data_IF_362004825884
#
_entry.id   IF_362004825884
#
_cell.length_a   1.000
_cell.length_b   1.000
_cell.length_c   1.000
_cell.angle_alpha   90.00
_cell.angle_beta   90.00
_cell.angle_gamma   90.00
#
_symmetry.space_group_name_H-M   'P 1'
#
loop_
_entity.id
_entity.type
_entity.pdbx_description
1 polymer ?
#
# COMPACT_ATOMS: atom_id res chain seq x y z
N UNK A 1 -17.53 -21.39 3.17
CA UNK A 1 -18.20 -20.38 2.84
C UNK A 1 -16.90 -19.59 1.27
N UNK A 2 -17.39 -18.65 0.50
CA UNK A 2 -16.37 -18.78 -0.43
C UNK A 2 -16.28 -17.01 -0.81
N UNK A 3 -15.47 -16.67 -0.37
CA UNK A 3 -15.04 -15.09 -0.92
C UNK A 3 -14.21 -14.76 -1.97
N UNK A 4 -14.47 -13.82 -3.29
CA UNK A 4 -14.32 -13.73 -4.36
C UNK A 4 -13.38 -12.06 -4.65
N UNK A 5 -12.47 -12.32 -4.32
CA UNK A 5 -11.66 -10.62 -4.68
C UNK A 5 -11.02 -10.49 -5.88
N UNK A 6 -11.67 -9.56 -6.40
CA UNK A 6 -11.46 -9.04 -8.16
C UNK A 6 -10.68 -7.59 -8.09
N UNK A 7 -9.76 -8.17 -8.90
CA UNK A 7 -8.95 -6.96 -9.01
C UNK A 7 -8.53 -6.85 -10.14
N UNK A 8 -8.66 -5.20 -10.71
CA UNK A 8 -8.65 -5.22 -12.26
C UNK A 8 -7.21 -4.92 -12.76
N UNK A 9 -7.09 -5.95 -13.98
CA UNK A 9 -5.80 -6.47 -14.18
C UNK A 9 -5.40 -4.58 -14.91
N UNK A 10 -4.32 -4.60 -14.68
CA UNK A 10 -3.09 -3.46 -15.11
C UNK A 10 -2.20 -3.42 -16.32
N UNK A 11 -2.73 -3.53 -17.61
CA UNK A 11 -1.88 -3.50 -18.47
C UNK A 11 -0.59 -2.69 -18.59
N UNK A 12 -0.48 -1.53 -17.78
CA UNK A 12 0.80 -0.35 -18.22
C UNK A 12 1.96 -1.23 -17.02
N UNK A 13 1.72 -2.08 -16.12
CA UNK A 13 3.02 -2.75 -15.71
C UNK A 13 3.94 -4.09 -16.36
N UNK A 14 3.62 -4.19 -17.88
CA UNK A 14 4.40 -5.00 -18.76
C UNK A 14 5.08 -6.17 -18.57
N UNK A 15 4.27 -6.63 -17.40
CA UNK A 15 4.99 -8.43 -17.11
C UNK A 15 3.55 -9.13 -18.27
N UNK A 16 4.23 -9.99 -18.82
CA UNK A 16 3.49 -11.06 -19.28
C UNK A 16 2.73 -12.05 -18.56
N UNK A 17 3.14 -12.14 -17.24
CA UNK A 17 2.71 -12.85 -16.78
C UNK A 17 1.82 -12.36 -15.23
N UNK A 18 0.76 -11.29 -15.07
CA UNK A 18 -0.10 -10.81 -14.18
C UNK A 18 0.79 -9.84 -13.46
N UNK A 19 0.60 -8.97 -13.28
CA UNK A 19 0.75 -7.47 -12.12
C UNK A 19 0.76 -8.09 -10.93
N UNK A 20 2.30 -7.78 -10.57
CA UNK A 20 2.24 -7.60 -9.37
C UNK A 20 2.21 -6.02 -9.12
N UNK A 21 1.16 -5.89 -7.98
CA UNK A 21 0.67 -4.31 -7.53
C UNK A 21 0.25 -4.73 -6.37
N UNK A 22 0.19 -3.42 -5.39
CA UNK A 22 0.11 -3.19 -4.05
C UNK A 22 -1.64 -4.14 -4.21
N UNK A 23 -2.37 -3.75 -4.69
CA UNK A 23 -3.94 -4.11 -4.72
C UNK A 23 -4.02 -5.72 -4.74
N UNK A 24 -3.19 -6.38 -5.57
CA UNK A 24 -3.42 -7.25 -5.56
C UNK A 24 -2.69 -8.24 -4.58
N UNK A 25 -1.27 -7.88 -3.72
CA UNK A 25 -0.56 -8.09 -2.30
C UNK A 25 -2.03 -8.14 -1.49
N UNK A 26 -2.32 -6.75 -1.16
CA UNK A 26 -3.53 -6.50 -0.21
C UNK A 26 -5.02 -7.91 -0.03
N UNK A 27 -5.17 -8.11 -1.56
CA UNK A 27 -6.27 -9.54 -1.77
C UNK A 27 -5.61 -10.60 -1.36
N UNK A 28 -4.07 -10.70 -1.44
CA UNK A 28 -3.81 -11.93 -1.33
C UNK A 28 -3.67 -12.01 0.34
N UNK A 29 -3.07 -11.25 0.76
CA UNK A 29 -2.90 -11.60 2.37
C UNK A 29 -4.39 -11.38 3.15
N UNK A 30 -5.43 -11.11 2.60
CA UNK A 30 -6.82 -10.93 2.97
C UNK A 30 -6.79 -12.58 2.44
N UNK A 31 -7.21 -13.22 1.22
CA UNK A 31 -7.20 -14.05 1.31
C UNK A 31 -6.66 -15.56 1.98
N UNK A 32 -5.00 -15.45 1.95
CA UNK A 32 -4.84 -16.47 2.53
C UNK A 32 -4.82 -16.47 4.70
N UNK A 33 -5.44 -15.09 5.00
CA UNK A 33 -5.46 -15.12 6.19
C UNK A 33 -6.81 -15.91 6.71
N UNK A 34 -8.02 -15.98 5.52
CA UNK A 34 -9.04 -16.41 5.25
C UNK A 34 -9.19 -18.31 5.11
N UNK A 35 -8.34 -18.41 3.86
CA UNK A 35 -8.22 -19.57 4.20
C UNK A 35 -7.25 -20.48 5.15
N UNK A 36 -6.72 -19.96 5.99
CA UNK A 36 -5.71 -20.50 6.89
C UNK A 36 -6.82 -20.88 8.47
N UNK A 37 -8.17 -20.16 7.60
CA UNK A 37 -9.11 -20.78 9.02
C UNK A 37 -10.68 -21.16 8.23
N UNK A 38 -10.04 -22.12 7.02
CA UNK A 38 -11.15 -22.44 6.58
C UNK A 38 -12.20 -22.01 5.49
N UNK A 39 -12.27 -21.12 5.32
CA UNK A 39 -12.81 -19.53 4.78
C UNK A 39 -12.49 -20.09 3.06
N UNK A 40 -12.91 -20.33 2.55
CA UNK A 40 -12.36 -20.31 1.10
C UNK A 40 -12.54 -19.08 0.75
N UNK A 41 -11.39 -18.57 -0.14
CA UNK A 41 -11.36 -17.38 -0.37
C UNK A 41 -9.75 -17.68 -1.66
N UNK A 42 -10.36 -16.47 -2.95
CA UNK A 42 -8.87 -16.74 -3.81
C UNK A 42 -9.10 -15.12 -4.55
N UNK A 43 -8.12 -15.09 -5.44
CA UNK A 43 -7.86 -13.40 -6.23
C UNK A 43 -7.72 -13.55 -7.53
N UNK A 44 -9.19 -12.86 -8.29
CA UNK A 44 -9.14 -12.67 -9.58
C UNK A 44 -9.05 -11.90 -10.03
N UNK A 45 -8.30 -11.87 -11.45
CA UNK A 45 -7.97 -10.43 -11.82
C UNK A 45 -8.71 -10.38 -13.34
N UNK A 46 -9.61 -9.56 -13.40
CA UNK A 46 -10.37 -9.28 -14.64
C UNK A 46 -9.61 -8.42 -15.60
N UNK A 47 -10.18 -7.75 -16.86
CA UNK A 47 -9.70 -7.23 -17.52
C UNK A 47 -10.67 -5.82 -17.35
N UNK A 48 -11.80 -5.97 -17.34
CA UNK A 48 -12.95 -5.12 -17.23
C UNK A 48 -14.69 -5.36 -16.20
N UNK A 49 -14.64 -4.20 -15.97
CA UNK A 49 -16.62 -4.52 -15.71
C UNK A 49 -16.73 -5.34 -16.12
N UNK A 50 -16.89 -6.01 -17.95
CA UNK A 50 -18.07 -7.18 -18.43
C UNK A 50 -17.56 -8.32 -17.93
N UNK A 51 -16.23 -8.85 -17.36
CA UNK A 51 -15.99 -9.87 -16.99
C UNK A 51 -16.55 -10.25 -15.63
N UNK A 52 -16.92 -9.32 -15.27
CA UNK A 52 -17.29 -9.58 -13.15
C UNK A 52 -18.64 -10.70 -13.67
N UNK A 53 -19.68 -10.64 -14.07
CA UNK A 53 -20.53 -11.55 -14.35
C UNK A 53 -20.41 -13.22 -14.56
N UNK A 54 -19.54 -13.60 -15.34
CA UNK A 54 -19.07 -14.44 -15.54
C UNK A 54 -17.90 -15.57 -14.56
N UNK A 55 -17.09 -14.44 -14.07
CA UNK A 55 -16.12 -14.88 -12.90
C UNK A 55 -17.14 -15.41 -11.47
N UNK A 56 -17.91 -14.34 -11.90
CA UNK A 56 -18.85 -14.34 -10.62
C UNK A 56 -20.07 -16.13 -10.60
N UNK A 57 -20.10 -16.06 -11.06
CA UNK A 57 -21.20 -17.27 -12.06
C UNK A 57 -20.15 -18.44 -11.80
N UNK A 58 -19.03 -18.53 -12.29
CA UNK A 58 -17.89 -19.75 -12.69
C UNK A 58 -17.29 -19.81 -11.04
N UNK A 59 -17.10 -19.02 -10.09
CA UNK A 59 -16.82 -18.90 -9.05
C UNK A 59 -17.66 -19.52 -7.81
N UNK A 60 -19.11 -18.96 -8.13
CA UNK A 60 -20.23 -19.41 -6.87
C UNK A 60 -19.78 -18.58 -5.38
N UNK A 61 -19.04 -17.09 -5.66
CA UNK A 61 -18.80 -16.63 -4.46
C UNK A 61 -19.87 -16.73 -3.35
N UNK A 62 -20.11 -16.39 -2.10
CA UNK A 62 -21.01 -15.95 -1.25
C UNK A 62 -21.02 -14.54 -1.11
N UNK A 63 -19.70 -13.85 -1.29
CA UNK A 63 -19.15 -12.56 -0.91
C UNK A 63 -18.80 -12.51 -2.03
N UNK A 64 -18.67 -10.99 -2.86
CA UNK A 64 -18.13 -10.72 -3.87
C UNK A 64 -17.30 -9.27 -3.44
N UNK A 65 -15.60 -9.11 -3.79
CA UNK A 65 -14.82 -8.14 -3.49
C UNK A 65 -14.19 -7.28 -4.19
N UNK A 66 -14.76 -6.36 -4.55
CA UNK A 66 -14.27 -4.98 -5.40
C UNK A 66 -13.22 -4.67 -4.93
N UNK A 67 -11.98 -4.97 -5.69
CA UNK A 67 -10.85 -4.13 -4.80
C UNK A 67 -10.39 -2.52 -5.65
N UNK A 68 -10.64 -1.78 -5.36
CA UNK A 68 -10.67 -0.48 -5.80
C UNK A 68 -11.88 0.03 -6.65
N UNK A 69 -11.99 1.61 -6.73
CA UNK A 69 -12.98 2.14 -7.14
C UNK A 69 -12.72 2.09 -9.01
N UNK A 70 -12.86 0.86 -9.39
CA UNK A 70 -13.06 0.80 -11.07
C UNK A 70 -14.47 0.08 -11.95
N UNK A 71 -14.96 -0.60 -10.70
CA UNK A 71 -16.50 -1.02 -11.36
C UNK A 71 -17.43 0.29 -10.91
N UNK A 72 -18.24 0.07 -11.81
CA UNK A 72 -19.11 1.84 -12.10
C UNK A 72 -19.93 1.21 -11.63
N UNK A 73 -20.95 2.40 -10.80
CA UNK A 73 -22.29 1.74 -10.00
C UNK A 73 -23.18 1.65 -10.48
N UNK A 74 -23.44 1.99 -12.55
CA UNK A 74 -24.42 1.39 -13.02
C UNK A 74 -24.20 -0.35 -13.42
N UNK A 75 -22.50 -0.49 -13.48
CA UNK A 75 -22.54 -2.26 -13.51
C UNK A 75 -22.62 -2.86 -12.14
N UNK A 76 -22.48 -2.25 -11.16
CA UNK A 76 -22.88 -2.95 -9.72
C UNK A 76 -24.32 -2.95 -9.57
N UNK A 77 -25.09 -1.80 -10.08
CA UNK A 77 -26.55 -2.16 -10.11
C UNK A 77 -27.10 -2.82 -11.26
N UNK A 78 -26.33 -3.23 -12.40
CA UNK A 78 -26.76 -4.18 -12.89
C UNK A 78 -26.66 -5.89 -12.41
N UNK A 79 -25.70 -6.13 -12.45
CA UNK A 79 -25.13 -7.64 -11.32
C UNK A 79 -25.84 -7.81 -10.35
N UNK A 80 -26.27 -6.52 -9.55
CA UNK A 80 -26.59 -6.99 -8.10
C UNK A 80 -28.28 -7.44 -8.63
N UNK A 81 -28.91 -6.67 -9.44
CA UNK A 81 -30.55 -7.21 -9.75
C UNK A 81 -30.65 -8.43 -10.50
N UNK A 82 -29.70 -8.64 -10.86
CA UNK A 82 -29.76 -10.36 -11.76
C UNK A 82 -29.83 -11.30 -10.79
N UNK A 83 -31.22 -12.20 -10.84
CA UNK A 83 -31.17 -13.39 -10.33
C UNK A 83 -30.06 -14.32 -9.63
N UNK A 84 -29.75 -14.54 -10.42
CA UNK A 84 -28.37 -15.33 -9.99
C UNK A 84 -27.48 -14.32 -9.17
N UNK A 85 -27.64 -13.31 -8.49
CA UNK A 85 -26.68 -12.72 -7.73
C UNK A 85 -27.12 -12.19 -6.82
N UNK A 86 -28.59 -12.21 -6.80
CA UNK A 86 -29.09 -11.33 -5.57
C UNK A 86 -28.90 -11.97 -4.06
N UNK A 87 -28.54 -12.94 -3.76
CA UNK A 87 -27.93 -13.73 -2.70
C UNK A 87 -26.88 -13.28 -2.46
N UNK A 88 -25.71 -12.88 -2.73
CA UNK A 88 -24.28 -12.37 -2.80
C UNK A 88 -24.06 -10.96 -2.15
N UNK A 89 -23.22 -10.91 -1.14
CA UNK A 89 -22.87 -9.93 -0.55
C UNK A 89 -22.04 -9.15 -1.43
N UNK A 90 -22.14 -8.00 -1.92
CA UNK A 90 -21.39 -6.72 -2.31
C UNK A 90 -20.51 -6.08 -1.55
N UNK A 91 -19.21 -6.02 -1.86
CA UNK A 91 -18.65 -4.88 -1.45
C UNK A 91 -17.03 -3.94 -2.11
N UNK A 92 -17.56 -2.97 -2.34
CA UNK A 92 -16.36 -1.92 -2.79
C UNK A 92 -15.54 -1.67 -1.95
N UNK A 93 -13.93 -1.98 -1.67
CA UNK A 93 -13.15 -1.68 -0.98
C UNK A 93 -12.47 -0.33 -1.64
N UNK A 94 -12.05 1.16 -0.69
CA UNK A 94 -11.71 1.42 -0.95
C UNK A 94 -10.33 1.97 -0.41
N UNK A 95 -9.39 2.31 -1.12
CA UNK A 95 -7.56 2.09 -0.60
C UNK A 95 -6.99 3.97 -0.70
N UNK A 96 -7.87 4.63 -0.77
CA UNK A 96 -7.70 5.74 -0.60
C UNK A 96 -7.99 6.79 0.52
N UNK A 97 -7.25 7.89 0.48
CA UNK A 97 -7.53 9.07 1.91
C UNK A 97 -8.27 10.09 0.78
N UNK A 98 -8.82 11.19 1.26
CA UNK A 98 -9.70 12.04 0.76
C UNK A 98 -8.90 12.89 -0.13
N UNK A 99 -7.55 13.24 0.26
CA UNK A 99 -6.54 14.09 -0.65
C UNK A 99 -6.15 13.16 -1.71
N UNK A 100 -6.06 11.83 -2.08
CA UNK A 100 -5.75 11.28 -3.08
C UNK A 100 -7.30 11.02 -3.85
N UNK A 101 -8.60 10.67 -2.91
CA UNK A 101 -9.87 10.76 -3.68
C UNK A 101 -9.92 12.21 -4.42
N UNK A 102 -9.41 13.08 -4.34
CA UNK A 102 -9.69 14.48 -5.13
C UNK A 102 -8.94 14.37 -6.12
N UNK A 103 -7.77 13.48 -6.59
CA UNK A 103 -6.81 13.20 -7.88
C UNK A 103 -7.86 12.52 -8.58
N UNK A 104 -9.01 11.47 -8.39
CA UNK A 104 -9.97 10.42 -9.17
C UNK A 104 -11.14 11.16 -9.19
N UNK A 105 -11.07 12.05 -10.22
CA UNK A 105 -12.47 12.39 -10.86
C UNK A 105 -13.61 12.62 -10.55
N UNK A 106 -13.74 10.74 -10.20
CA UNK A 106 -15.05 10.85 -10.40
C UNK A 106 -15.36 9.82 -8.77
N UNK A 107 -14.58 9.62 -7.81
CA UNK A 107 -14.37 9.26 -6.52
C UNK A 107 -15.93 9.15 -6.16
N UNK A 108 -15.64 10.10 -5.47
CA UNK A 108 -16.97 10.81 -4.75
C UNK A 108 -18.60 10.58 -5.37
N UNK A 109 -18.29 10.80 -6.58
CA UNK A 109 -19.96 10.66 -7.43
C UNK A 109 -20.14 9.00 -7.41
N UNK A 110 -18.96 7.66 -7.93
CA UNK A 110 -19.66 6.76 -7.76
C UNK A 110 -19.60 6.42 -6.29
N UNK A 111 -18.92 6.84 -4.96
CA UNK A 111 -19.42 5.77 -3.54
C UNK A 111 -20.07 6.39 -3.54
N UNK A 112 -21.19 7.74 -3.61
CA UNK A 112 -22.57 8.09 -3.22
C UNK A 112 -23.52 7.77 -4.05
N UNK A 113 -23.19 6.54 -5.52
CA UNK A 113 -23.97 6.51 -6.43
C UNK A 113 -23.96 4.84 -6.13
N UNK A 114 -23.32 3.74 -6.09
CA UNK A 114 -23.80 2.73 -5.90
C UNK A 114 -25.12 2.32 -4.88
N UNK A 115 -25.50 1.23 -6.06
CA UNK A 115 -26.52 0.62 -5.30
C UNK A 115 -26.92 0.23 -3.87
N UNK A 116 -27.86 0.32 -2.92
CA UNK A 116 -27.52 -0.19 -1.51
C UNK A 116 -27.58 -1.93 -1.55
N UNK A 117 -27.71 -2.43 -2.30
CA UNK A 117 -27.24 -4.16 -2.18
C UNK A 117 -25.62 -3.71 -2.21
N UNK A 118 -24.70 -2.43 -2.10
CA UNK A 118 -23.26 -3.10 -2.39
C UNK A 118 -22.79 -1.86 -0.87
N UNK A 119 -21.66 -2.60 -0.50
CA UNK A 119 -21.32 -1.65 0.79
C UNK A 119 -20.20 -1.43 0.27
N UNK A 120 -19.81 -0.14 0.96
CA UNK A 120 -18.32 0.34 0.49
C UNK A 120 -17.55 0.33 1.91
N UNK A 121 -16.64 0.00 1.46
CA UNK A 121 -15.72 -0.40 2.77
C UNK A 121 -14.44 0.49 2.35
N UNK A 122 -14.16 1.43 2.90
CA UNK A 122 -12.92 1.60 3.25
C UNK A 122 -12.10 1.17 4.05
N UNK A 123 -10.57 1.28 3.68
CA UNK A 123 -9.64 0.38 4.66
C UNK A 123 -9.05 1.44 6.07
N UNK A 124 -9.54 2.76 5.86
CA UNK A 124 -9.14 3.70 7.01
C UNK A 124 -10.96 3.57 7.84
N UNK A 125 -11.09 3.48 9.20
CA UNK A 125 -11.61 4.53 9.71
C UNK A 125 -11.91 5.97 9.10
N UNK A 126 -11.21 6.69 9.26
CA UNK A 126 -11.29 8.50 9.13
C UNK A 126 -11.94 8.59 7.82
N UNK A 127 -12.20 8.12 7.06
CA UNK A 127 -12.62 8.14 5.90
C UNK A 127 -13.40 6.88 5.88
N UNK A 128 -14.16 6.39 6.64
CA UNK A 128 -15.10 5.33 7.06
C UNK A 128 -16.41 6.49 7.70
N UNK A 129 -15.58 7.00 8.38
CA UNK A 129 -16.53 7.73 9.19
C UNK A 129 -17.06 9.39 8.61
N UNK A 130 -16.08 9.75 7.58
CA UNK A 130 -16.41 10.75 6.70
C UNK A 130 -17.39 10.67 5.75
N UNK A 131 -17.42 9.19 5.57
CA UNK A 131 -18.10 8.89 4.66
C UNK A 131 -19.97 8.35 4.67
N UNK A 132 -19.73 7.96 6.50
CA UNK A 132 -21.11 7.60 7.68
C UNK A 132 -21.54 8.77 7.79
N UNK A 133 -21.11 10.17 7.83
CA UNK A 133 -21.49 11.57 8.02
C UNK A 133 -22.05 11.65 6.67
N UNK A 134 -21.80 11.73 5.81
CA UNK A 134 -22.56 11.83 4.64
C UNK A 134 -23.50 11.09 3.90
N UNK A 135 -24.02 10.13 4.66
CA UNK A 135 -24.87 9.27 4.63
C UNK A 135 -24.76 8.21 3.59
N UNK A 136 -23.47 7.59 3.50
CA UNK A 136 -23.23 6.73 2.95
C UNK A 136 -23.31 4.92 4.27
N UNK A 137 -23.63 4.31 3.33
CA UNK A 137 -23.27 2.76 4.29
C UNK A 137 -22.56 2.79 4.14
N UNK A 138 -21.15 2.84 5.03
CA UNK A 138 -19.49 2.24 4.98
C UNK A 138 -19.34 1.70 6.20
N UNK A 139 -18.47 0.78 6.02
CA UNK A 139 -17.98 -0.35 7.36
C UNK A 139 -16.34 0.15 6.82
N UNK A 140 -15.42 0.30 7.91
CA UNK A 140 -14.12 -0.37 7.58
C UNK A 140 -13.32 -1.45 7.75
N UNK A 141 -12.94 -1.86 6.12
CA UNK A 141 -12.24 -2.81 6.10
C UNK A 141 -10.80 -3.25 5.73
N UNK A 142 -10.03 -2.64 7.14
CA UNK A 142 -8.66 -2.64 6.65
C UNK A 142 -7.58 -3.62 6.01
N UNK A 143 -6.30 -2.94 5.36
CA UNK A 143 -5.70 -4.02 4.80
C UNK A 143 -5.38 -5.06 6.18
N UNK A 144 -4.70 -6.36 5.49
CA UNK A 144 -4.44 -7.31 6.49
C UNK A 144 -2.73 -7.71 5.92
N UNK A 145 -1.78 -7.13 6.94
CA UNK A 145 -0.93 -8.02 6.16
C UNK A 145 -0.21 -9.35 7.09
N UNK A 146 0.13 -9.96 5.89
CA UNK A 146 0.85 -11.24 5.81
C UNK A 146 2.39 -11.00 6.07
N UNK A 147 2.74 -11.24 7.51
CA UNK A 147 4.10 -11.60 7.79
C UNK A 147 4.80 -12.49 7.05
N UNK A 148 5.92 -12.36 6.25
CA UNK A 148 6.92 -13.65 5.71
C UNK A 148 8.06 -14.03 6.61
N UNK A 149 7.55 -15.33 7.35
CA UNK A 149 8.38 -16.06 8.63
C UNK A 149 9.62 -15.24 8.18
N UNK A 150 10.11 -14.87 9.77
CA UNK A 150 11.34 -13.82 9.78
C UNK A 150 12.50 -14.77 10.03
N UNK A 151 13.09 -14.76 9.26
CA UNK A 151 14.72 -15.78 9.56
C UNK A 151 15.22 -14.78 10.88
N UNK A 152 15.55 -15.37 11.65
CA UNK A 152 16.51 -14.34 12.91
C UNK A 152 17.60 -13.89 12.36
N UNK A 153 17.31 -12.57 11.58
CA UNK A 153 18.50 -12.13 11.34
C UNK A 153 18.51 -11.08 12.63
N UNK A 154 20.01 -10.75 12.92
CA UNK A 154 20.39 -10.54 14.31
C UNK A 154 20.05 -8.77 13.43
N UNK A 155 19.07 -7.98 14.51
CA UNK A 155 19.52 -6.25 14.36
C UNK A 155 20.87 -5.89 14.19
N UNK A 156 21.25 -6.33 12.94
CA UNK A 156 22.36 -5.47 12.44
C UNK A 156 22.41 -3.51 12.57
N UNK A 157 22.94 -3.24 13.75
CA UNK A 157 23.20 -1.59 13.44
C UNK A 157 23.62 -1.34 12.27
N UNK A 158 22.57 -1.22 11.38
CA UNK A 158 23.65 -0.09 10.12
C UNK A 158 24.47 0.79 10.42
N UNK A 159 25.68 0.24 10.14
CA UNK A 159 26.76 0.92 9.85
C UNK A 159 27.17 0.87 8.39
N UNK A 160 26.72 2.22 8.28
CA UNK A 160 27.18 2.37 6.12
C UNK A 160 28.30 2.49 6.40
N UNK A 161 29.44 1.22 6.42
CA UNK A 161 31.20 1.67 6.18
C UNK A 161 31.42 2.47 5.33
N UNK A 162 30.74 2.30 3.93
CA UNK A 162 30.80 2.89 3.17
C UNK A 162 30.45 3.85 2.15
N UNK A 163 28.76 3.52 2.19
CA UNK A 163 27.72 3.94 1.22
C UNK A 163 26.33 3.96 1.96
N UNK A 164 25.49 4.62 1.98
CA UNK A 164 24.18 4.46 2.65
C UNK A 164 23.05 4.03 1.05
N UNK A 165 22.48 2.98 1.52
CA UNK A 165 21.28 2.46 0.47
C UNK A 165 19.92 3.33 1.30
N UNK A 166 19.09 4.15 0.46
CA UNK A 166 18.41 4.31 0.89
C UNK A 166 17.12 4.18 0.60
N UNK A 167 16.22 3.92 0.49
CA UNK A 167 15.16 3.17 -0.51
C UNK A 167 13.45 3.75 -0.23
N UNK A 168 13.03 4.70 -1.40
CA UNK A 168 11.64 5.11 -1.13
C UNK A 168 10.75 4.11 -2.89
N UNK A 169 10.29 2.80 -2.43
CA UNK A 169 9.50 2.08 -2.71
C UNK A 169 8.26 2.64 -3.19
N UNK A 170 7.70 1.89 -4.18
CA UNK A 170 6.51 2.15 -4.69
C UNK A 170 6.11 2.98 -6.02
N UNK A 171 5.19 3.31 -6.12
CA UNK A 171 4.10 3.61 -7.56
C UNK A 171 5.09 5.16 -7.80
N UNK A 172 5.84 5.30 -8.16
CA UNK A 172 6.16 6.89 -8.49
C UNK A 172 4.97 7.78 -8.83
N UNK A 173 4.43 8.52 -8.16
CA UNK A 173 3.38 9.03 -8.32
C UNK A 173 3.49 10.81 -7.24
N UNK A 174 2.93 11.97 -7.75
CA UNK A 174 3.10 13.01 -6.64
C UNK A 174 2.83 12.74 -5.71
N UNK A 175 1.92 12.13 -4.99
CA UNK A 175 1.27 12.20 -3.40
C UNK A 175 2.17 11.18 -3.22
N UNK A 176 2.91 10.28 -3.82
CA UNK A 176 4.15 9.52 -2.86
C UNK A 176 5.35 10.25 -2.35
N UNK A 177 5.37 11.98 -2.78
CA UNK A 177 6.88 12.83 -2.58
C UNK A 177 7.83 12.28 -2.48
N UNK A 178 8.02 11.39 -3.72
CA UNK A 178 9.90 11.50 -4.04
C UNK A 178 10.13 12.17 -4.01
N UNK A 179 10.56 13.36 -4.93
CA UNK A 179 11.56 14.41 -4.87
C UNK A 179 11.66 14.93 -3.57
N UNK A 180 10.78 15.61 -2.60
CA UNK A 180 11.23 16.02 -1.70
C UNK A 180 12.20 14.94 -0.62
N UNK A 181 11.59 13.42 -0.66
CA UNK A 181 12.55 12.73 0.10
C UNK A 181 13.63 12.25 -0.58
N UNK A 182 14.02 12.40 -2.11
CA UNK A 182 15.09 12.30 -2.32
C UNK A 182 16.50 13.13 -2.34
N UNK A 183 15.60 14.65 -1.80
CA UNK A 183 16.56 15.97 -1.72
C UNK A 183 16.92 15.50 -0.39
N UNK A 184 16.14 14.78 0.39
CA UNK A 184 16.15 15.01 2.32
C UNK A 184 16.96 13.93 2.43
N UNK A 185 17.13 12.67 1.15
CA UNK A 185 18.06 11.67 1.33
C UNK A 185 19.45 12.23 1.63
N UNK A 186 19.87 13.10 0.23
CA UNK A 186 20.79 13.48 -0.57
C UNK A 186 21.34 14.22 0.47
N UNK A 187 20.73 15.43 1.41
CA UNK A 187 20.86 16.38 2.12
C UNK A 187 21.73 15.68 3.23
N UNK A 188 20.82 14.25 4.17
CA UNK A 188 21.60 13.51 5.00
C UNK A 188 22.85 12.84 4.96
N UNK A 189 22.64 12.54 3.69
CA UNK A 189 24.31 11.51 3.56
C UNK A 189 25.37 13.02 3.33
N UNK A 190 25.37 13.78 2.86
CA UNK A 190 25.84 15.17 3.25
C UNK A 190 26.32 15.37 4.54
N UNK A 191 25.46 15.21 5.53
CA UNK A 191 25.31 15.52 6.79
C UNK A 191 26.44 14.43 7.34
N UNK A 192 26.17 13.14 6.80
CA UNK A 192 27.30 11.84 7.93
C UNK A 192 28.62 12.14 6.93
N UNK A 193 28.69 12.61 5.59
CA UNK A 193 30.00 12.81 4.68
C UNK A 193 29.68 11.32 4.10
N UNK A 194 28.59 10.72 3.56
CA UNK A 194 28.33 9.41 3.14
C UNK A 194 28.26 9.45 1.28
N UNK A 195 28.84 8.67 0.36
CA UNK A 195 27.64 8.54 -0.90
C UNK A 195 26.42 7.93 -0.77
N UNK A 196 25.36 8.10 -0.96
CA UNK A 196 24.20 7.64 -1.56
C UNK A 196 23.97 6.87 -2.65
N UNK A 197 23.29 5.85 -2.26
CA UNK A 197 22.49 4.94 -3.78
C UNK A 197 21.14 5.17 -2.80
N UNK A 198 20.24 6.12 -3.76
CA UNK A 198 18.80 6.21 -3.58
C UNK A 198 17.70 5.10 -4.23
N UNK A 199 16.93 3.92 -3.99
CA UNK A 199 16.19 3.03 -4.62
C UNK A 199 15.09 3.66 -4.82
N UNK A 200 14.49 3.61 -5.77
CA UNK A 200 13.09 3.76 -6.53
C UNK A 200 12.43 2.23 -7.01
N UNK A 201 11.49 2.62 -7.05
CA UNK A 201 10.76 1.07 -8.72
C UNK A 201 10.08 2.24 -9.20
N UNK A 202 10.67 2.01 -10.81
CA UNK A 202 9.88 2.37 -11.61
C UNK A 202 8.87 1.84 -12.45
N UNK A 203 7.96 2.29 -13.11
CA UNK A 203 7.24 1.89 -14.14
C UNK A 203 7.49 1.87 -15.22
N UNK A 204 7.36 0.64 -16.55
CA UNK A 204 7.87 1.00 -17.44
C UNK A 204 6.97 2.19 -18.57
N UNK A 205 7.42 2.97 -19.18
CA UNK A 205 7.39 3.99 -20.25
C UNK A 205 6.03 4.75 -20.39
N UNK A 206 4.68 4.50 -19.95
CA UNK A 206 3.70 5.21 -20.69
C UNK A 206 2.82 5.48 -19.48
N UNK A 207 3.26 5.98 -18.37
CA UNK A 207 2.14 6.38 -17.74
C UNK A 207 2.34 7.83 -17.32
N UNK A 208 1.45 8.86 -16.80
CA UNK A 208 1.68 10.20 -16.44
C UNK A 208 2.56 10.32 -15.34
N UNK A 209 3.40 9.39 -14.81
CA UNK A 209 4.06 9.61 -13.90
C UNK A 209 5.83 10.15 -14.39
N UNK A 210 5.70 10.62 -15.77
CA UNK A 210 7.07 10.16 -16.36
C UNK A 210 7.93 12.06 -15.13
N UNK A 211 7.26 12.41 -15.06
CA UNK A 211 7.78 13.93 -14.43
C UNK A 211 8.40 13.46 -13.60
N UNK A 212 7.72 12.72 -11.88
CA UNK A 212 8.77 12.30 -11.11
C UNK A 212 10.05 11.81 -11.39
N UNK A 213 9.87 10.95 -12.29
CA UNK A 213 11.24 10.32 -12.39
C UNK A 213 12.12 11.05 -13.20
N UNK A 214 11.71 12.10 -14.40
CA UNK A 214 12.96 12.89 -14.77
C UNK A 214 13.09 13.58 -13.93
N UNK A 215 12.73 14.29 -12.77
CA UNK A 215 12.87 15.41 -12.03
C UNK A 215 13.93 14.52 -11.00
N UNK A 216 13.40 13.63 -10.42
CA UNK A 216 14.74 12.68 -9.55
C UNK A 216 16.25 12.20 -10.49
N UNK A 217 15.89 12.08 -11.62
CA UNK A 217 17.36 11.73 -12.94
C UNK A 217 17.92 12.90 -12.46
N UNK A 218 17.32 14.21 -12.88
CA UNK A 218 17.95 15.64 -13.12
C UNK A 218 18.11 16.19 -11.61
N UNK A 219 17.69 15.65 -10.87
CA UNK A 219 18.38 15.67 -9.57
C UNK A 219 19.25 15.24 -8.81
N UNK A 220 19.59 14.12 -9.23
CA UNK A 220 21.21 13.00 -8.93
C UNK A 220 21.99 12.75 -9.50
N UNK A 221 21.91 13.68 -11.40
CA UNK A 221 22.64 14.21 -12.11
C UNK A 221 23.21 15.55 -11.98
N UNK A 222 22.82 16.15 -11.36
CA UNK A 222 23.47 17.87 -10.81
C UNK A 222 23.62 17.09 -9.86
N UNK A 223 24.20 16.14 -8.80
CA UNK A 223 24.64 15.63 -7.94
C UNK A 223 25.73 14.74 -7.29
N UNK A 224 26.93 14.40 -8.23
CA UNK A 224 27.63 13.42 -8.58
C UNK A 224 28.39 12.32 -8.00
N UNK A 225 27.82 12.92 -6.30
CA UNK A 225 28.30 12.36 -5.52
C UNK A 225 27.35 11.12 -4.65
N UNK A 226 26.32 11.35 -5.40
CA UNK A 226 24.66 10.55 -5.29
C UNK A 226 24.45 9.37 -6.22
N UNK A 227 24.09 8.60 -6.34
CA UNK A 227 23.07 7.57 -7.82
C UNK A 227 22.05 7.46 -7.01
N UNK A 228 20.82 7.09 -8.34
CA UNK A 228 19.79 6.79 -7.98
C UNK A 228 19.64 5.49 -8.73
N UNK A 229 19.18 4.15 -8.06
CA UNK A 229 18.79 3.05 -8.49
C UNK A 229 17.83 2.72 -9.08
N UNK A 230 17.10 2.47 -10.43
CA UNK A 230 16.07 1.88 -10.42
C UNK A 230 15.76 0.41 -10.59
N UNK A 231 14.80 0.03 -9.81
CA UNK A 231 13.58 -1.14 -9.89
C UNK A 231 13.19 -1.66 -11.05
N UNK A 232 12.65 -2.72 -11.33
CA UNK A 232 11.76 -2.72 -11.72
C UNK A 232 11.01 -3.63 -10.81
N UNK A 233 9.87 -3.69 -10.80
CA UNK A 233 8.60 -4.53 -9.99
C UNK A 233 9.22 -6.02 -9.75
N UNK A 234 8.86 -6.23 -8.58
CA UNK A 234 9.08 -7.57 -8.10
C UNK A 234 8.02 -8.76 -7.70
N UNK A 235 7.77 -9.89 -7.29
CA UNK A 235 6.98 -10.75 -6.93
C UNK A 235 7.49 -10.14 -5.54
N UNK A 236 6.71 -10.35 -3.99
CA UNK A 236 6.42 -10.17 -2.97
C UNK A 236 7.80 -10.80 -2.32
N UNK A 237 8.18 -12.41 -2.38
CA UNK A 237 9.14 -12.50 -2.16
C UNK A 237 10.85 -12.08 -2.22
N UNK A 238 10.46 -11.40 -3.82
CA UNK A 238 11.82 -10.93 -4.48
C UNK A 238 12.05 -9.94 -4.11
N UNK A 239 11.26 -8.80 -3.68
CA UNK A 239 10.78 -7.46 -3.29
C UNK A 239 11.65 -7.25 -1.69
N UNK A 240 11.44 -8.40 -0.79
CA UNK A 240 11.40 -8.71 0.45
C UNK A 240 13.04 -9.15 0.52
N UNK A 241 13.57 -9.52 -0.97
CA UNK A 241 15.12 -9.86 -0.72
C UNK A 241 15.88 -8.58 -1.22
N UNK A 242 15.12 -7.12 -2.14
CA UNK A 242 15.60 -5.96 -1.53
C UNK A 242 15.60 -5.06 -1.03
N UNK A 243 14.71 -4.96 -0.27
CA UNK A 243 14.23 -4.80 0.56
C UNK A 243 15.41 -4.54 1.96
N UNK A 244 15.83 -6.23 2.29
CA UNK A 244 16.81 -6.91 3.33
C UNK A 244 18.14 -6.22 2.97
N UNK A 245 18.36 -5.12 1.66
CA UNK A 245 19.43 -4.79 1.30
C UNK A 245 19.59 -3.09 1.84
N UNK A 246 18.32 -2.57 2.24
CA UNK A 246 18.57 -1.47 2.29
C UNK A 246 18.72 -1.16 4.09
N UNK A 247 19.59 0.51 4.03
CA UNK A 247 19.83 0.87 5.27
C UNK A 247 18.89 1.39 6.19
N UNK A 248 17.89 2.60 5.18
CA UNK A 248 16.50 3.25 5.82
C UNK A 248 15.81 2.90 4.84
N UNK A 249 14.30 2.82 5.00
CA UNK A 249 13.06 3.02 4.28
C UNK A 249 12.45 4.39 4.22
N UNK A 250 11.71 5.18 3.26
CA UNK A 250 11.12 6.04 3.21
C UNK A 250 10.18 6.23 2.80
N UNK A 251 8.95 6.77 3.44
CA UNK A 251 7.63 6.32 3.03
C UNK A 251 6.79 8.11 3.36
N UNK A 252 7.62 8.84 3.45
CA UNK A 252 7.04 10.42 3.60
C UNK A 252 5.90 11.14 2.78
N UNK A 253 5.05 10.43 2.58
CA UNK A 253 4.05 10.49 1.29
C UNK A 253 3.02 11.39 2.06
N UNK A 254 2.04 12.46 1.29
CA UNK A 254 1.64 13.51 1.09
C UNK A 254 0.09 13.04 1.10
N UNK A 255 -0.11 11.66 1.00
CA UNK A 255 -1.51 11.05 1.28
C UNK A 255 -1.04 9.31 1.83
N UNK A 256 -1.69 8.59 2.53
CA UNK A 256 -1.29 6.93 2.43
C UNK A 256 -2.36 6.53 3.82
N UNK A 257 -2.54 5.58 3.16
CA UNK A 257 -3.41 4.58 4.26
C UNK A 257 -3.13 3.90 5.17
N UNK A 258 -2.47 2.20 4.18
CA UNK A 258 -1.81 1.54 4.86
C UNK A 258 -0.09 1.91 4.94
N UNK A 259 0.35 1.53 3.90
CA UNK A 259 2.12 1.22 2.71
C UNK A 259 2.12 -0.05 3.74
N UNK A 260 1.64 -0.68 2.68
CA UNK A 260 2.61 -2.31 2.63
C UNK A 260 3.99 -1.89 2.52
N UNK A 261 4.55 -1.08 1.85
CA UNK A 261 5.87 -1.10 1.78
C UNK A 261 6.77 -0.64 2.82
N UNK A 262 5.88 0.46 4.06
CA UNK A 262 6.49 0.51 5.91
C UNK A 262 6.45 -0.71 6.05
N UNK A 263 5.21 -1.46 6.08
CA UNK A 263 5.71 -2.60 6.40
C UNK A 263 6.08 -3.63 5.92
N UNK A 264 6.66 -3.79 4.61
CA UNK A 264 7.90 -4.53 4.33
C UNK A 264 9.18 -4.17 5.32
N UNK A 265 9.34 -2.87 5.55
CA UNK A 265 10.82 -2.47 5.86
C UNK A 265 10.56 -2.80 7.83
N UNK A 266 9.56 -2.64 8.30
CA UNK A 266 9.18 -2.91 9.81
C UNK A 266 9.35 -4.26 9.97
N UNK A 267 8.76 -5.50 9.11
CA UNK A 267 8.36 -6.72 8.98
C UNK A 267 10.35 -7.24 9.20
N UNK A 268 10.99 -6.41 8.15
CA UNK A 268 12.16 -6.97 8.02
C UNK A 268 13.13 -6.46 9.04
N UNK A 269 12.65 -5.37 10.15
CA UNK A 269 13.77 -5.20 10.62
C UNK A 269 14.56 -3.94 9.68
N UNK A 270 14.34 -3.29 8.83
CA UNK A 270 14.86 -2.12 8.50
C UNK A 270 14.40 -0.77 9.15
N UNK A 271 14.88 0.13 9.72
CA UNK A 271 14.58 1.22 9.81
C UNK A 271 14.02 2.08 8.98
N UNK A 272 12.82 2.83 9.18
CA UNK A 272 12.03 3.54 8.50
C UNK A 272 11.32 4.75 8.69
N UNK A 273 11.17 5.56 8.22
CA UNK A 273 11.37 6.83 8.11
C UNK A 273 9.65 7.55 7.49
N UNK A 274 8.28 7.26 8.24
CA UNK A 274 7.32 7.60 7.46
C UNK A 274 6.69 8.64 7.69
N UNK A 275 5.11 9.20 7.09
CA UNK A 275 4.87 10.83 6.91
C UNK A 275 3.33 9.91 8.30
N UNK A 276 2.83 11.26 8.78
CA UNK A 276 1.54 10.72 9.70
C UNK A 276 0.47 10.35 9.30
N UNK A 277 0.89 10.38 7.56
CA UNK A 277 -0.60 9.65 7.07
C UNK A 277 -0.33 7.95 7.34
N UNK A 278 0.84 7.43 7.72
CA UNK A 278 0.70 6.15 8.05
C UNK A 278 0.64 6.13 9.71
N UNK A 279 -0.99 6.16 9.86
CA UNK A 279 -1.23 6.30 11.21
C UNK A 279 -0.77 5.12 12.61
N UNK A 280 -0.81 4.00 11.93
CA UNK A 280 -0.39 2.97 12.80
C UNK A 280 1.24 3.12 12.95
N UNK A 281 2.12 3.45 12.88
CA UNK A 281 3.95 3.16 13.28
C UNK A 281 3.82 4.71 14.43
N UNK A 282 4.69 4.42 15.24
CA UNK A 282 4.71 4.99 16.57
C UNK A 282 5.11 6.58 15.77
N UNK A 283 4.54 7.49 16.75
CA UNK A 283 5.51 9.01 16.61
C UNK A 283 6.99 9.23 16.29
N UNK A 284 7.83 8.43 16.65
CA UNK A 284 9.50 8.60 17.03
C UNK A 284 9.74 8.11 15.34
N UNK A 285 8.94 7.89 14.63
CA UNK A 285 9.47 7.10 12.81
C UNK A 285 8.86 8.21 12.07
N UNK A 286 7.47 9.22 12.80
CA UNK A 286 7.28 10.02 11.61
C UNK A 286 7.73 11.16 11.42
N UNK A 287 7.66 12.41 10.12
CA UNK A 287 7.85 13.69 9.90
C UNK A 287 6.56 13.84 9.19
N UNK A 288 5.79 15.00 9.73
CA UNK A 288 4.99 15.60 8.51
C UNK A 288 5.19 16.00 6.93
N UNK A 289 4.31 15.45 6.22
CA UNK A 289 4.46 15.23 4.89
C UNK A 289 5.22 16.23 4.20
N UNK A 290 4.19 17.39 4.36
CA UNK A 290 5.17 18.76 3.95
C UNK A 290 5.82 19.61 4.55
N UNK A 291 6.53 18.86 4.96
CA UNK A 291 7.98 19.16 5.89
C UNK A 291 9.08 19.45 5.02
N UNK A 292 9.69 20.68 4.78
CA UNK A 292 10.50 20.67 4.28
C UNK A 292 11.99 19.71 4.07
N UNK A 293 12.78 19.65 3.27
CA UNK A 293 13.61 18.27 2.74
C UNK A 293 14.44 18.84 4.19
N UNK A 294 14.96 19.72 4.72
CA UNK A 294 15.53 19.58 5.61
C UNK A 294 15.45 19.15 6.90
N UNK A 295 14.36 19.35 7.16
CA UNK A 295 13.62 19.15 8.73
C UNK A 295 13.54 17.34 8.60
N UNK A 296 13.07 16.83 7.14
CA UNK A 296 13.27 15.46 6.81
C UNK A 296 14.13 14.66 6.83
N UNK A 297 15.64 15.59 6.51
CA UNK A 297 16.53 15.01 6.47
C UNK A 297 17.27 15.25 8.16
N UNK A 298 17.15 15.68 8.92
CA UNK A 298 16.99 15.71 10.45
C UNK A 298 16.17 14.62 11.12
N UNK A 299 15.34 14.41 10.62
CA UNK A 299 14.69 12.73 10.83
C UNK A 299 15.24 11.68 10.44
N UNK A 300 15.61 11.80 9.57
CA UNK A 300 16.43 10.98 8.89
C UNK A 300 18.10 10.04 9.73
N UNK A 301 18.56 11.43 10.37
CA UNK A 301 20.03 11.50 10.82
C UNK A 301 19.37 11.27 12.25
N UNK A 302 17.96 11.50 13.10
CA UNK A 302 17.39 11.09 13.95
C UNK A 302 17.07 9.48 14.29
N UNK A 303 16.54 9.13 13.18
CA UNK A 303 16.31 7.54 12.78
C UNK A 303 17.88 7.04 12.69
N UNK A 304 18.74 7.34 11.97
CA UNK A 304 19.56 6.66 11.50
C UNK A 304 20.84 6.21 12.55
N UNK A 305 20.50 7.71 13.71
CA UNK A 305 21.35 7.58 15.37
C UNK A 305 20.83 6.39 16.26
N UNK A 306 19.38 6.72 16.32
CA UNK A 306 18.29 6.57 17.71
C UNK A 306 17.63 5.07 17.29
N UNK A 307 17.53 4.87 15.92
CA UNK A 307 16.78 3.21 15.87
C UNK A 307 17.59 1.80 16.50
N UNK A 308 17.20 1.97 17.22
CA UNK A 308 17.36 1.09 18.07
C UNK A 308 16.72 -0.20 18.47
N UNK A 309 16.75 -1.24 19.15
CA UNK A 309 15.97 -2.48 19.20
C UNK A 309 15.00 -2.56 20.16
N UNK A 310 14.79 -0.97 20.64
CA UNK A 310 13.46 -0.64 21.46
C UNK A 310 12.70 0.26 20.11
N UNK A 311 12.70 1.06 19.28
CA UNK A 311 11.92 1.32 18.33
C UNK A 311 11.70 0.61 17.68
N UNK A 312 12.71 -0.36 17.25
CA UNK A 312 12.41 -1.40 16.21
C UNK A 312 11.00 -2.69 17.13
N UNK A 313 11.14 -2.79 18.28
CA UNK A 313 10.28 -3.63 19.12
C UNK A 313 8.86 -2.85 19.04
N UNK A 314 8.95 -1.11 19.19
CA UNK A 314 7.64 -0.59 18.95
C UNK A 314 7.15 -1.13 18.00
N UNK A 315 7.41 -0.50 16.93
CA UNK A 315 6.96 -0.39 15.38
C UNK A 315 6.66 -1.80 14.82
N UNK A 316 7.28 -3.01 15.71
CA UNK A 316 6.41 -4.43 15.08
C UNK A 316 5.51 -4.26 16.01
N UNK A 317 5.53 -4.31 17.30
CA UNK A 317 4.52 -4.19 18.30
C UNK A 317 2.91 -3.37 17.27
N UNK A 318 3.13 -2.26 16.86
CA UNK A 318 2.28 -1.04 15.74
C UNK A 318 1.84 -2.04 15.04
N UNK A 319 2.50 -2.84 14.40
CA UNK A 319 1.78 -3.71 13.39
C UNK A 319 1.59 -4.68 13.65
N UNK A 320 1.76 -5.48 13.95
CA UNK A 320 1.19 -6.39 15.31
C UNK A 320 -0.45 -5.84 15.48
N UNK A 321 -0.47 -5.07 16.72
CA UNK A 321 -1.69 -4.27 17.04
C UNK A 321 -2.61 -3.94 16.05
N UNK A 322 -2.25 -3.32 14.53
CA UNK A 322 -2.67 -2.67 13.45
C UNK A 322 -3.20 -4.25 12.84
N UNK A 323 -3.00 -5.35 12.62
CA UNK A 323 -2.82 -6.74 11.59
C UNK A 323 -3.93 -7.38 12.57
N UNK A 324 -3.97 -7.01 14.13
CA UNK A 324 -5.04 -8.20 14.79
C UNK A 324 -6.17 -6.97 14.80
N UNK A 325 -6.26 -5.69 14.39
CA UNK A 325 -7.30 -5.41 14.60
C UNK A 325 -8.14 -5.46 13.38
N UNK A 326 -7.50 -5.39 12.03
CA UNK A 326 -7.52 -5.94 11.09
C UNK A 326 -8.48 -7.23 10.10
N UNK A 327 -7.37 -8.44 10.53
CA UNK A 327 -7.49 -9.82 10.74
C UNK A 327 -9.32 -9.80 11.76
N UNK A 328 -9.41 -8.96 12.71
CA UNK A 328 -10.81 -9.30 13.10
C UNK A 328 -12.05 -8.74 12.62
N UNK A 329 -11.76 -7.80 11.95
CA UNK A 329 -12.67 -7.10 10.99
C UNK A 329 -12.80 -8.11 9.71
N UNK A 330 -12.37 -8.93 9.54
CA UNK A 330 -12.16 -9.44 7.85
C UNK A 330 -12.95 -10.67 8.55
N UNK A 331 -12.98 -11.08 9.65
CA UNK A 331 -13.17 -12.37 10.53
C UNK A 331 -14.84 -12.28 10.96
N UNK A 332 -15.09 -11.18 11.43
CA UNK A 332 -16.40 -10.90 11.97
C UNK A 332 -17.48 -11.12 10.84
N UNK A 333 -16.91 -10.52 9.37
CA UNK A 333 -18.33 -10.66 8.08
C UNK A 333 -18.00 -12.24 7.96
N UNK A 334 -16.63 -12.86 7.69
CA UNK A 334 -16.86 -14.62 7.52
C UNK A 334 -17.78 -15.12 8.81
N UNK A 335 -17.95 -14.98 9.91
CA UNK A 335 -18.41 -15.35 10.89
C UNK A 335 -20.39 -15.13 10.89
N UNK A 336 -20.39 -13.97 10.22
CA UNK A 336 -21.76 -13.67 10.12
C UNK A 336 -22.51 -14.08 8.84
N UNK A 337 -21.98 -14.77 8.14
CA UNK A 337 -22.58 -15.06 6.62
C UNK A 337 -21.91 -16.70 6.74
N UNK A 338 -21.59 -17.44 7.22
CA UNK A 338 -21.25 -18.96 7.53
C UNK A 338 -22.29 -19.54 8.83
#
# INVERSE_FOLDING_TARGET
MKFLFICKRNHSYGSEKGTFHGLVNSASFITNFLNDRDVESEVVQVTDGDDIDRVVQEKNPKVVVIEALWATPAKLRELTQMAEHKHRLWIVRVHSKPAFLALEGQAMRWITSYPDEVIVCPNTQGLTADLQNMGVDAMCLPNVYNPIPYQEYAYNKVQADSELNIACFGALRPMKNHLAQAIAAMKFADMVDLPLTFHVNTTRRRSRNFSVLENLQDAFASHPRHNLEQHAWRRHPEFIKLVQKMDIGMQVSLSESFNLVAADFVNNRIPVLVSDEIDWLPSTVKVAPASGSDHIAKMLEYVWRYYHPSIDRECRKALDRYNNHATAAWWRIAKRLG
#
